data_IF_224479414788
#
_entry.id   IF_224479414788
#
_cell.length_a   1.000
_cell.length_b   1.000
_cell.length_c   1.000
_cell.angle_alpha   90.00
_cell.angle_beta   90.00
_cell.angle_gamma   90.00
#
_symmetry.space_group_name_H-M   'P 1'
#
loop_
_entity.id
_entity.type
_entity.pdbx_description
1 polymer ?
#
# COMPACT_ATOMS: atom_id res chain seq x y z
N UNK A 1 33.95 3.85 2.13
CA UNK A 1 32.76 3.93 0.77
C UNK A 1 31.08 4.17 1.84
N UNK A 2 30.94 5.36 1.27
CA UNK A 2 29.18 5.33 1.58
C UNK A 2 28.37 4.76 0.57
N UNK A 3 27.43 4.29 1.10
CA UNK A 3 26.50 3.60 -0.53
C UNK A 3 24.67 4.84 0.29
N UNK A 4 24.63 5.17 -0.47
CA UNK A 4 23.53 6.03 -0.52
C UNK A 4 22.23 4.91 -0.12
N UNK A 5 21.17 5.58 1.27
CA UNK A 5 19.88 4.79 1.37
C UNK A 5 19.09 6.00 1.02
N UNK A 6 18.30 5.53 0.35
CA UNK A 6 16.77 6.23 -0.29
C UNK A 6 15.83 6.45 1.70
N UNK A 7 15.65 8.02 1.17
CA UNK A 7 14.70 8.21 2.46
C UNK A 7 13.13 7.45 2.24
N UNK A 8 13.32 7.03 0.93
CA UNK A 8 11.80 6.54 0.45
C UNK A 8 11.64 5.17 1.64
N UNK A 9 10.22 5.05 1.68
CA UNK A 9 9.60 4.09 2.08
C UNK A 9 10.38 2.85 1.94
N UNK A 10 10.54 1.66 2.25
CA UNK A 10 11.06 0.54 2.20
C UNK A 10 9.92 -0.64 1.66
N UNK A 11 8.69 -0.05 1.63
CA UNK A 11 7.96 -0.97 0.66
C UNK A 11 7.41 -0.03 -0.91
N UNK A 12 8.43 -0.41 -2.22
CA UNK A 12 8.33 0.41 -3.29
C UNK A 12 7.91 -0.23 -3.99
N UNK A 13 7.67 0.82 -5.67
CA UNK A 13 7.44 -0.34 -6.75
C UNK A 13 8.71 0.44 -7.88
N UNK A 14 9.25 -0.52 -8.70
CA UNK A 14 9.78 0.02 -9.82
C UNK A 14 9.17 0.29 -11.09
N UNK A 15 9.01 1.29 -11.42
CA UNK A 15 8.61 1.82 -12.63
C UNK A 15 9.63 1.91 -13.68
N UNK A 16 9.42 1.75 -14.89
CA UNK A 16 9.94 1.73 -16.28
C UNK A 16 9.24 2.68 -17.11
N UNK A 17 10.76 4.07 -17.21
CA UNK A 17 10.37 5.19 -17.83
C UNK A 17 9.63 4.79 -19.86
N UNK A 18 11.19 4.00 -19.74
CA UNK A 18 11.39 3.38 -21.38
C UNK A 18 9.69 1.99 -21.65
N UNK A 19 9.80 1.58 -21.04
CA UNK A 19 8.33 0.21 -21.62
C UNK A 19 7.13 1.12 -20.82
N UNK A 20 6.84 2.04 -20.09
CA UNK A 20 5.58 2.56 -19.39
C UNK A 20 4.81 1.84 -18.31
N UNK A 21 5.88 0.53 -17.99
CA UNK A 21 5.19 -0.06 -17.16
C UNK A 21 6.08 -0.34 -16.00
N UNK A 22 5.30 -1.11 -14.68
CA UNK A 22 5.93 -1.16 -13.43
C UNK A 22 6.30 -2.85 -13.80
N UNK A 23 7.21 -2.93 -12.46
CA UNK A 23 8.27 -4.16 -12.27
C UNK A 23 6.33 -5.20 -11.36
N UNK A 24 6.25 -6.66 -11.84
CA UNK A 24 5.55 -7.37 -11.25
C UNK A 24 6.19 -8.63 -10.86
N UNK A 25 6.28 -9.07 -9.70
CA UNK A 25 6.51 -10.51 -9.38
C UNK A 25 5.40 -11.00 -10.18
N UNK A 26 5.98 -12.87 -10.46
CA UNK A 26 4.89 -13.99 -11.09
C UNK A 26 6.00 -14.91 -10.18
N UNK A 27 4.87 -15.47 -9.24
CA UNK A 27 5.45 -16.55 -7.91
C UNK A 27 5.05 -17.72 -8.28
N UNK A 28 4.22 -17.94 -9.46
CA UNK A 28 3.89 -18.78 -10.67
C UNK A 28 4.85 -19.58 -11.48
N UNK A 29 5.83 -18.82 -11.65
CA UNK A 29 6.76 -19.06 -12.99
C UNK A 29 8.15 -18.34 -12.03
N UNK A 30 8.09 -18.09 -11.20
CA UNK A 30 9.32 -17.37 -10.00
C UNK A 30 10.18 -16.39 -10.71
N UNK A 31 9.78 -15.28 -11.26
CA UNK A 31 10.06 -14.41 -12.32
C UNK A 31 9.44 -13.01 -11.78
N UNK A 32 10.11 -11.98 -12.41
CA UNK A 32 9.64 -10.68 -12.12
C UNK A 32 9.64 -10.18 -13.38
N UNK A 33 8.55 -9.37 -14.18
CA UNK A 33 8.30 -8.73 -15.46
C UNK A 33 7.76 -7.67 -15.24
N UNK A 34 8.11 -6.89 -16.60
CA UNK A 34 7.92 -5.05 -16.28
C UNK A 34 6.88 -4.89 -17.77
N UNK A 35 5.51 -5.26 -17.15
CA UNK A 35 4.52 -5.33 -17.82
C UNK A 35 3.52 -5.16 -17.61
N UNK A 36 3.12 -4.92 -15.84
CA UNK A 36 1.97 -4.34 -15.54
C UNK A 36 1.92 -2.77 -16.01
N UNK A 37 0.69 -2.45 -16.37
CA UNK A 37 0.32 -0.86 -17.02
C UNK A 37 -0.01 0.33 -15.26
N UNK A 38 -0.34 -0.99 -14.39
CA UNK A 38 -0.69 -0.26 -13.13
C UNK A 38 -0.47 -0.82 -12.05
N UNK A 39 -0.12 -0.72 -10.94
CA UNK A 39 0.59 -0.76 -10.08
C UNK A 39 -0.88 -1.45 -8.75
N UNK A 40 -2.01 -1.57 -9.09
CA UNK A 40 -2.66 -2.28 -8.01
C UNK A 40 -2.76 -3.46 -7.57
N UNK A 41 -2.08 -4.53 -8.12
CA UNK A 41 -1.91 -5.54 -7.79
C UNK A 41 -0.26 -5.23 -6.82
N UNK A 42 -0.79 -6.80 -5.42
CA UNK A 42 0.35 -6.82 -4.29
C UNK A 42 1.88 -7.22 -5.13
N UNK A 43 1.44 -8.28 -5.93
CA UNK A 43 2.42 -8.39 -6.68
C UNK A 43 3.47 -7.26 -7.43
N UNK A 44 3.47 -5.87 -7.59
CA UNK A 44 3.66 -4.83 -8.15
C UNK A 44 4.69 -4.51 -6.89
N UNK A 45 4.06 -4.04 -5.53
CA UNK A 45 5.44 -4.12 -4.26
C UNK A 45 6.48 -4.95 -4.12
N UNK A 46 7.17 -4.18 -3.66
CA UNK A 46 8.96 -5.08 -3.40
C UNK A 46 9.41 -4.39 -2.36
N UNK A 47 9.80 -5.69 -1.11
CA UNK A 47 10.42 -4.25 -0.16
C UNK A 47 12.04 -4.38 -0.52
N UNK A 48 12.55 -3.56 -0.50
CA UNK A 48 13.85 -2.97 -0.47
C UNK A 48 14.53 -3.05 0.50
N UNK A 49 15.27 -4.13 0.80
CA UNK A 49 15.87 -4.15 1.98
C UNK A 49 17.79 -3.74 1.95
N UNK A 50 18.37 -3.59 2.76
CA UNK A 50 19.79 -3.06 2.74
C UNK A 50 20.92 -3.96 3.91
N UNK A 51 21.35 -4.81 3.27
CA UNK A 51 21.71 -5.48 4.09
C UNK A 51 23.39 -5.22 3.55
N UNK A 52 24.38 -5.55 4.29
CA UNK A 52 26.08 -5.24 4.21
C UNK A 52 26.46 -4.50 2.94
N UNK A 53 26.05 -3.24 2.96
CA UNK A 53 26.16 -2.12 1.97
C UNK A 53 25.60 -2.82 -0.19
N UNK A 54 24.59 -3.86 -0.33
CA UNK A 54 23.92 -3.87 -0.89
C UNK A 54 22.48 -4.43 -0.50
N UNK A 55 21.70 -4.12 -1.74
CA UNK A 55 20.09 -3.79 -1.55
C UNK A 55 19.82 -5.13 -2.32
N UNK A 56 18.45 -5.99 -1.83
CA UNK A 56 17.67 -7.15 -2.23
C UNK A 56 15.97 -6.63 -2.27
N UNK A 57 15.26 -7.20 -3.21
CA UNK A 57 14.26 -6.87 -3.72
C UNK A 57 13.44 -8.40 -3.36
N UNK A 58 12.71 -7.95 -2.09
CA UNK A 58 11.68 -9.42 -1.57
C UNK A 58 10.05 -8.83 -2.50
N UNK A 59 9.63 -10.06 -3.50
CA UNK A 59 8.58 -9.92 -3.84
C UNK A 59 7.35 -9.63 -2.53
N UNK A 60 6.45 -9.90 -2.85
CA UNK A 60 5.30 -9.66 -2.02
C UNK A 60 4.91 -11.43 -1.46
N UNK A 61 5.68 -12.23 -1.94
CA UNK A 61 4.91 -13.51 -1.55
C UNK A 61 6.60 -13.84 -0.79
N UNK A 62 7.22 -13.01 -0.24
CA UNK A 62 8.75 -13.04 0.97
C UNK A 62 10.02 -13.87 -0.03
N UNK A 63 9.72 -13.88 -1.29
CA UNK A 63 10.52 -14.14 -2.17
C UNK A 63 11.69 -12.96 -2.92
N UNK A 64 13.20 -13.25 -2.54
CA UNK A 64 13.63 -12.37 -3.53
C UNK A 64 14.60 -12.81 -4.67
N UNK A 65 14.10 -11.61 -5.33
CA UNK A 65 14.95 -11.46 -7.07
C UNK A 65 16.60 -11.48 -6.84
N UNK A 66 16.98 -12.88 -7.69
CA UNK A 66 18.32 -13.43 -8.03
C UNK A 66 19.13 -12.82 -9.06
N UNK A 67 20.40 -12.75 -9.31
CA UNK A 67 21.23 -12.75 -10.57
C UNK A 67 20.82 -14.20 -11.50
N UNK A 68 19.94 -14.84 -11.05
CA UNK A 68 19.49 -15.67 -12.13
C UNK A 68 18.25 -15.85 -12.83
N UNK A 69 17.73 -14.54 -12.55
CA UNK A 69 16.53 -14.19 -13.10
C UNK A 69 15.34 -15.07 -12.23
N UNK A 70 15.57 -15.04 -10.99
CA UNK A 70 14.37 -16.32 -10.10
C UNK A 70 14.18 -15.40 -8.98
N UNK A 71 13.13 -16.06 -8.25
CA UNK A 71 12.68 -15.51 -7.22
C UNK A 71 13.13 -16.79 -6.56
N UNK A 72 13.93 -16.85 -5.18
CA UNK A 72 14.09 -17.58 -4.32
C UNK A 72 13.87 -17.02 -2.47
N UNK A 73 14.05 -18.13 -1.95
CA UNK A 73 13.35 -17.63 -0.85
C UNK A 73 13.71 -17.15 0.31
N UNK A 74 15.23 -17.19 0.40
CA UNK A 74 16.42 -16.71 1.08
C UNK A 74 17.60 -15.06 0.36
N UNK A 75 17.51 -14.26 1.56
CA UNK A 75 18.45 -13.51 0.87
C UNK A 75 20.06 -14.22 0.97
N UNK A 76 21.24 -13.66 -0.21
CA UNK A 76 22.30 -14.19 -0.12
C UNK A 76 23.41 -13.45 -1.03
N UNK A 77 24.29 -13.64 -1.26
CA UNK A 77 25.12 -13.18 -2.29
C UNK A 77 24.61 -12.70 -4.02
N UNK A 78 23.77 -14.18 -4.11
CA UNK A 78 23.03 -13.83 -5.34
C UNK A 78 21.93 -13.11 -5.50
N UNK A 79 21.56 -12.67 -4.46
CA UNK A 79 20.49 -11.64 -4.69
C UNK A 79 20.63 -10.24 -3.85
N UNK A 80 22.13 -9.66 -3.90
CA UNK A 80 22.66 -8.34 -3.42
C UNK A 80 22.79 -7.95 -4.87
N UNK A 81 22.18 -6.80 -4.74
CA UNK A 81 22.55 -5.96 -5.78
C UNK A 81 23.37 -4.57 -5.78
N UNK A 82 24.11 -3.73 -5.87
CA UNK A 82 24.68 -2.38 -6.05
C UNK A 82 23.53 -1.29 -6.53
N UNK A 83 23.33 -0.65 -5.80
CA UNK A 83 22.23 0.39 -6.58
C UNK A 83 22.87 1.54 -6.80
N UNK A 84 22.80 2.17 -7.74
CA UNK A 84 23.08 3.94 -8.44
C UNK A 84 21.97 4.66 -8.58
N UNK A 85 22.40 5.70 -7.91
CA UNK A 85 21.06 6.66 -7.83
C UNK A 85 21.31 8.21 -8.97
N UNK A 86 20.38 8.36 -9.52
CA UNK A 86 20.45 9.77 -10.49
C UNK A 86 19.32 10.26 -10.44
N UNK A 87 19.60 12.00 -10.32
CA UNK A 87 18.49 12.87 -10.24
C UNK A 87 16.98 12.40 -10.56
N UNK A 88 15.66 13.12 -10.33
CA UNK A 88 14.86 12.66 -10.84
C UNK A 88 13.72 10.92 -10.23
N UNK A 89 14.49 10.43 -8.93
CA UNK A 89 14.68 9.38 -8.47
C UNK A 89 15.07 7.84 -9.62
N UNK A 90 15.84 8.14 -10.62
CA UNK A 90 16.44 7.08 -11.38
C UNK A 90 17.23 5.84 -10.67
N UNK A 91 16.61 4.84 -10.59
CA UNK A 91 18.39 4.02 -9.82
C UNK A 91 18.22 2.54 -10.99
N UNK A 92 19.45 2.16 -10.54
CA UNK A 92 19.74 1.21 -11.88
C UNK A 92 20.47 0.01 -10.42
N UNK A 93 20.44 -1.09 -10.44
CA UNK A 93 20.96 -2.05 -9.59
C UNK A 93 21.73 -3.21 -10.44
N UNK A 94 23.09 -3.19 -9.85
CA UNK A 94 24.16 -4.29 -10.58
C UNK A 94 24.29 -5.03 -9.97
N UNK A 95 25.35 -6.13 -10.31
CA UNK A 95 25.80 -6.96 -9.25
C UNK A 95 27.34 -7.06 -8.57
N UNK A 96 27.75 -5.66 -9.75
CA UNK A 96 29.43 -5.11 -9.05
C UNK A 96 30.16 -5.83 -10.06
N UNK A 97 29.87 -6.49 -10.99
CA UNK A 97 30.79 -7.32 -11.70
C UNK A 97 30.49 -7.03 -13.12
N UNK A 98 29.55 -6.32 -13.63
CA UNK A 98 29.49 -5.27 -14.35
C UNK A 98 27.92 -5.50 -15.25
N UNK A 99 27.07 -6.54 -14.42
CA UNK A 99 25.49 -7.17 -14.81
C UNK A 99 25.02 -5.80 -14.44
N UNK A 100 23.71 -6.07 -15.16
CA UNK A 100 22.56 -4.54 -14.66
C UNK A 100 21.60 -5.34 -14.60
N UNK A 101 20.52 -5.14 -13.99
CA UNK A 101 18.99 -5.36 -13.91
C UNK A 101 18.66 -4.38 -15.14
N UNK A 102 17.87 -5.42 -15.97
CA UNK A 102 16.69 -4.33 -17.50
C UNK A 102 15.85 -5.59 -17.84
N UNK A 103 14.76 -4.61 -17.84
CA UNK A 103 13.88 -5.47 -18.93
C UNK A 103 14.38 -6.34 -20.42
N UNK A 104 14.29 -7.69 -20.47
CA UNK A 104 14.78 -8.19 -21.49
C UNK A 104 13.42 -9.02 -22.37
N UNK A 105 14.05 -9.17 -23.62
CA UNK A 105 13.00 -10.17 -24.55
C UNK A 105 11.76 -9.54 -24.64
N UNK A 106 10.50 -10.21 -25.56
CA UNK A 106 9.90 -9.32 -25.93
C UNK A 106 8.40 -9.31 -24.72
N UNK A 107 8.83 -10.26 -23.96
CA UNK A 107 8.02 -10.41 -22.20
C UNK A 107 8.34 -9.51 -21.35
N UNK A 108 9.49 -8.28 -21.52
CA UNK A 108 9.71 -7.77 -20.22
C UNK A 108 10.23 -8.30 -18.89
N UNK A 109 11.29 -9.63 -19.10
CA UNK A 109 11.58 -10.16 -18.05
C UNK A 109 12.38 -9.22 -17.52
N UNK A 110 12.49 -8.73 -16.32
CA UNK A 110 13.57 -8.54 -15.55
C UNK A 110 14.59 -9.38 -15.02
N UNK A 111 15.50 -9.21 -15.89
CA UNK A 111 16.67 -9.90 -15.19
C UNK A 111 18.31 -9.21 -15.36
N UNK A 112 19.17 -10.13 -15.05
CA UNK A 112 20.38 -9.51 -14.72
C UNK A 112 21.38 -9.40 -16.63
N UNK A 113 22.03 -8.90 -17.10
CA UNK A 113 22.82 -8.82 -18.22
C UNK A 113 23.49 -7.35 -18.28
N UNK A 114 24.44 -7.87 -19.38
CA UNK A 114 25.99 -7.19 -19.26
C UNK A 114 26.06 -6.08 -20.23
N UNK A 115 24.74 -5.55 -21.19
CA UNK A 115 24.85 -4.31 -22.35
C UNK A 115 23.12 -3.48 -22.37
N UNK A 116 22.80 -2.98 -21.22
CA UNK A 116 21.60 -2.62 -21.24
C UNK A 116 21.57 -0.96 -22.51
N UNK A 117 20.95 -1.36 -23.36
CA UNK A 117 20.56 -0.23 -24.50
C UNK A 117 19.67 1.33 -24.20
N UNK A 118 20.40 2.10 -24.46
CA UNK A 118 18.98 2.82 -24.68
C UNK A 118 18.43 3.31 -23.06
N UNK A 119 19.07 3.24 -21.82
CA UNK A 119 19.19 3.63 -20.61
C UNK A 119 17.51 2.71 -20.08
N UNK A 120 17.55 1.44 -20.72
CA UNK A 120 16.70 0.32 -20.47
C UNK A 120 17.12 -0.31 -18.46
N UNK A 121 18.16 0.08 -18.00
CA UNK A 121 18.71 -0.45 -16.72
C UNK A 121 18.13 0.71 -15.83
N UNK A 122 17.71 1.96 -16.31
CA UNK A 122 16.98 3.30 -15.30
C UNK A 122 15.56 3.23 -15.24
N UNK A 123 15.24 2.58 -13.66
CA UNK A 123 13.75 2.64 -13.29
C UNK A 123 13.84 3.86 -12.16
N UNK A 124 12.44 4.71 -12.30
CA UNK A 124 12.06 4.82 -10.98
C UNK A 124 11.77 4.53 -9.81
N UNK A 125 12.28 4.41 -8.38
CA UNK A 125 12.03 3.72 -7.62
C UNK A 125 10.76 4.81 -6.77
N UNK A 126 9.66 4.08 -6.41
CA UNK A 126 8.35 4.99 -6.29
C UNK A 126 7.94 4.63 -5.00
N UNK A 127 7.21 5.40 -3.66
CA UNK A 127 6.26 4.71 -2.77
C UNK A 127 5.51 3.50 -3.48
N UNK A 128 4.85 2.38 -2.84
CA UNK A 128 3.70 1.73 -3.46
C UNK A 128 2.42 2.57 -2.79
N UNK A 129 1.80 2.68 -3.96
CA UNK A 129 0.91 3.75 -4.07
C UNK A 129 -0.47 2.90 -3.21
N UNK A 130 -1.12 3.33 -2.37
CA UNK A 130 -2.58 2.51 -1.89
C UNK A 130 -3.43 2.21 -2.77
N UNK A 131 -3.77 1.20 -3.20
CA UNK A 131 -4.92 0.97 -3.81
C UNK A 131 -6.20 0.34 -3.01
N UNK A 132 -7.30 0.42 -2.91
CA UNK A 132 -8.85 0.11 -2.45
C UNK A 132 -9.73 0.11 -2.93
N UNK A 133 -10.16 -1.09 -2.37
CA UNK A 133 -11.83 -1.24 -2.93
C UNK A 133 -12.91 -0.91 -1.89
N UNK A 134 -13.92 -0.52 -2.49
CA UNK A 134 -14.87 0.28 -1.54
C UNK A 134 -16.26 -0.72 -1.49
N UNK A 135 -17.00 -1.44 -0.44
CA UNK A 135 -18.02 -2.32 -0.55
C UNK A 135 -18.77 -1.21 0.39
N UNK A 136 -20.08 -1.40 -0.74
CA UNK A 136 -21.19 -1.23 0.38
C UNK A 136 -21.71 -1.75 1.45
N UNK A 137 -23.15 -1.46 2.07
CA UNK A 137 -23.49 -2.17 2.76
C UNK A 137 -24.63 -3.51 2.25
N UNK A 138 -24.81 -3.21 0.86
CA UNK A 138 -24.97 -5.18 -0.02
C UNK A 138 -24.07 -5.63 0.10
N UNK A 139 -23.21 -5.40 1.15
CA UNK A 139 -21.48 -6.38 0.21
C UNK A 139 -21.50 -6.38 -0.80
N UNK A 140 -21.53 -5.21 -1.58
CA UNK A 140 -21.53 -5.51 -3.46
C UNK A 140 -19.96 -4.32 -3.21
N UNK A 141 -19.19 -4.29 -4.21
CA UNK A 141 -18.33 -3.44 -4.37
C UNK A 141 -18.34 -2.08 -5.66
N UNK A 142 -18.04 -1.58 -4.99
CA UNK A 142 -18.24 -0.06 -6.16
C UNK A 142 -17.11 -0.22 -7.35
N UNK A 143 -17.39 -0.39 -8.59
CA UNK A 143 -16.96 -0.68 -9.69
C UNK A 143 -17.51 0.22 -10.84
N UNK A 144 -16.79 0.85 -11.44
CA UNK A 144 -16.71 1.11 -12.98
C UNK A 144 -17.43 0.53 -13.95
N UNK A 145 -18.45 0.58 -14.38
CA UNK A 145 -19.27 -0.02 -15.28
C UNK A 145 -19.18 0.78 -16.90
N UNK A 146 -19.52 0.65 -17.90
CA UNK A 146 -19.23 0.89 -19.03
C UNK A 146 -18.24 2.19 -19.41
N UNK A 147 -17.37 1.80 -18.75
CA UNK A 147 -16.00 2.80 -18.75
C UNK A 147 -16.22 4.50 -18.00
N UNK A 148 -17.23 4.54 -17.54
CA UNK A 148 -17.79 5.73 -16.91
C UNK A 148 -18.82 5.92 -15.98
N UNK A 149 -19.91 4.89 -15.48
CA UNK A 149 -20.68 5.09 -14.76
C UNK A 149 -20.53 4.01 -13.22
N UNK A 150 -20.45 4.31 -11.76
CA UNK A 150 -19.85 3.83 -10.79
C UNK A 150 -21.32 3.10 -10.09
N UNK A 151 -20.81 1.61 -10.06
CA UNK A 151 -22.21 1.33 -9.47
C UNK A 151 -21.84 -0.05 -8.36
N UNK A 152 -22.38 -0.38 -7.04
CA UNK A 152 -22.49 -1.11 -6.58
C UNK A 152 -22.45 -2.46 -7.39
N UNK A 153 -21.54 -3.15 -7.74
CA UNK A 153 -21.93 -4.19 -8.93
C UNK A 153 -21.86 -5.73 -8.65
N UNK A 154 -21.08 -6.05 -7.81
CA UNK A 154 -20.81 -7.47 -7.76
C UNK A 154 -20.23 -7.44 -6.13
N UNK A 155 -20.35 -8.77 -5.94
CA UNK A 155 -19.40 -9.01 -4.73
C UNK A 155 -18.28 -9.88 -5.18
N UNK A 156 -17.92 -10.18 -6.31
CA UNK A 156 -16.27 -10.57 -6.44
C UNK A 156 -15.38 -8.81 -7.15
N UNK A 157 -14.29 -9.06 -6.78
CA UNK A 157 -13.25 -8.00 -6.87
C UNK A 157 -12.67 -8.01 -8.60
N UNK A 158 -12.85 -6.63 -9.18
CA UNK A 158 -12.00 -6.97 -10.25
C UNK A 158 -11.65 -5.91 -10.11
N UNK A 159 -10.41 -5.16 -11.28
CA UNK A 159 -9.52 -4.55 -11.48
C UNK A 159 -10.37 -3.07 -11.74
N UNK A 160 -11.71 -3.34 -12.31
CA UNK A 160 -12.29 -1.73 -12.13
C UNK A 160 -13.34 -1.42 -10.98
N UNK A 161 -13.25 -2.20 -9.54
CA UNK A 161 -13.39 -2.56 -8.53
C UNK A 161 -12.73 -2.10 -7.31
N UNK A 162 -11.25 -1.53 -8.08
CA UNK A 162 -10.41 -0.64 -7.50
C UNK A 162 -9.68 0.54 -7.59
N UNK A 163 -9.13 1.28 -6.71
CA UNK A 163 -9.00 2.66 -6.75
C UNK A 163 -7.62 3.20 -6.15
N UNK A 164 -6.71 3.52 -6.49
CA UNK A 164 -6.14 4.42 -6.09
C UNK A 164 -6.33 5.40 -5.03
N UNK A 165 -5.79 5.13 -4.10
CA UNK A 165 -6.43 6.26 -2.83
C UNK A 165 -5.24 7.34 -2.86
N UNK A 166 -5.77 8.18 -2.96
CA UNK A 166 -5.16 9.69 -2.91
C UNK A 166 -5.35 10.64 -1.88
N UNK A 167 -5.07 10.74 -0.90
CA UNK A 167 -5.49 12.01 -0.31
C UNK A 167 -4.72 12.84 0.44
N UNK A 168 -4.92 14.12 0.74
CA UNK A 168 -4.09 14.86 1.19
C UNK A 168 -4.37 15.33 2.61
N UNK A 169 -3.58 15.27 3.46
CA UNK A 169 -3.43 14.81 4.89
C UNK A 169 -3.99 16.14 5.36
N UNK A 170 -3.58 17.30 4.66
CA UNK A 170 -3.78 18.55 5.37
C UNK A 170 -5.16 19.50 5.08
N UNK A 171 -5.65 18.73 4.21
CA UNK A 171 -7.54 19.25 3.86
C UNK A 171 -7.92 18.02 4.20
N UNK A 172 -7.84 16.98 4.66
CA UNK A 172 -8.65 15.87 4.32
C UNK A 172 -9.26 15.33 3.21
N UNK A 173 -8.97 15.96 2.03
CA UNK A 173 -9.65 15.45 0.61
C UNK A 173 -9.15 14.13 0.29
N UNK A 174 -9.94 13.56 -0.20
CA UNK A 174 -9.50 12.41 -0.59
C UNK A 174 -10.08 12.09 -2.78
N UNK A 175 -9.14 11.96 -3.13
CA UNK A 175 -9.04 11.68 -4.65
C UNK A 175 -9.18 9.88 -4.65
N UNK A 176 -10.44 9.18 -5.64
CA UNK A 176 -10.32 8.37 -5.93
C UNK A 176 -9.77 8.45 -7.54
N UNK A 177 -9.07 7.45 -7.42
CA UNK A 177 -8.46 7.54 -9.67
C UNK A 177 -8.87 5.69 -9.80
N UNK A 178 -9.60 5.68 -10.90
CA UNK A 178 -9.89 4.13 -11.01
C UNK A 178 -8.64 3.46 -11.98
N UNK A 179 -8.98 2.15 -12.12
CA UNK A 179 -7.75 1.50 -13.33
C UNK A 179 -8.02 1.57 -14.51
N UNK A 180 -8.76 2.72 -15.13
CA UNK A 180 -8.95 3.60 -16.23
C UNK A 180 -7.83 4.96 -16.06
N UNK A 181 -7.28 4.88 -14.86
CA UNK A 181 -6.69 5.99 -15.27
C UNK A 181 -7.36 7.52 -15.03
N UNK A 182 -8.59 7.58 -15.24
CA UNK A 182 -9.69 8.59 -14.58
C UNK A 182 -10.16 8.72 -12.90
N UNK A 183 -10.23 9.89 -12.41
CA UNK A 183 -10.83 10.22 -11.03
C UNK A 183 -12.46 10.04 -10.86
N UNK A 184 -12.67 9.42 -9.87
CA UNK A 184 -14.36 9.35 -9.85
C UNK A 184 -14.92 11.22 -9.40
N UNK A 185 -15.43 11.47 -10.18
CA UNK A 185 -16.31 13.13 -10.22
C UNK A 185 -17.50 13.09 -9.92
N UNK A 186 -18.10 14.33 -9.19
CA UNK A 186 -19.45 14.27 -8.87
C UNK A 186 -20.15 15.30 -10.20
N UNK A 187 -20.54 14.77 -10.76
CA UNK A 187 -21.55 15.27 -11.97
C UNK A 187 -22.47 16.13 -11.77
N UNK A 188 -23.48 16.37 -12.95
CA UNK A 188 -24.96 16.70 -12.81
C UNK A 188 -25.71 15.37 -12.67
N UNK A 189 -26.95 16.09 -11.97
CA UNK A 189 -27.87 15.11 -11.26
C UNK A 189 -27.37 14.38 -10.12
N UNK A 190 -26.62 14.81 -9.28
CA UNK A 190 -25.90 14.28 -8.45
C UNK A 190 -25.28 12.97 -8.66
N UNK A 191 -25.13 12.48 -10.15
CA UNK A 191 -24.26 11.16 -9.99
C UNK A 191 -22.73 11.25 -10.25
N UNK A 192 -22.08 10.18 -9.61
CA UNK A 192 -20.51 10.13 -9.51
C UNK A 192 -19.89 9.36 -10.80
N UNK A 193 -19.18 9.73 -11.33
CA UNK A 193 -18.95 9.15 -12.59
C UNK A 193 -17.04 9.22 -12.55
N UNK A 194 -16.57 7.88 -13.12
CA UNK A 194 -15.33 7.66 -13.26
C UNK A 194 -14.74 8.74 -14.68
N UNK A 195 -14.98 10.06 -14.63
CA UNK A 195 -14.36 10.60 -15.72
C UNK A 195 -13.96 11.85 -15.38
N UNK A 196 -13.08 12.00 -14.62
CA UNK A 196 -12.87 13.31 -13.85
C UNK A 196 -11.38 13.48 -13.76
N UNK A 197 -10.65 14.67 -14.05
CA UNK A 197 -9.35 14.56 -14.04
C UNK A 197 -8.65 15.29 -12.94
N UNK A 198 -7.54 15.00 -12.34
CA UNK A 198 -7.01 15.25 -11.33
C UNK A 198 -6.86 16.91 -10.60
N UNK A 199 -7.30 17.59 -11.72
CA UNK A 199 -7.04 19.27 -11.20
C UNK A 199 -8.80 19.42 -11.13
N UNK A 200 -9.54 18.78 -11.30
CA UNK A 200 -10.97 19.24 -10.94
C UNK A 200 -11.41 18.82 -9.64
N UNK A 201 -12.19 20.39 -9.33
CA UNK A 201 -12.70 20.55 -7.90
C UNK A 201 -14.04 19.19 -7.52
N UNK A 202 -14.37 18.78 -9.10
CA UNK A 202 -15.75 17.78 -8.72
C UNK A 202 -15.30 16.88 -7.97
N UNK A 203 -13.99 16.21 -7.95
CA UNK A 203 -12.52 15.29 -7.45
C UNK A 203 -12.50 14.72 -6.54
N UNK A 204 -12.91 15.81 -5.42
CA UNK A 204 -12.06 16.15 -4.27
C UNK A 204 -13.07 15.87 -3.56
N UNK A 205 -13.55 14.92 -2.79
CA UNK A 205 -14.36 14.36 -1.60
C UNK A 205 -13.81 14.80 -0.37
N UNK A 206 -14.50 15.12 0.71
CA UNK A 206 -13.60 15.29 2.46
C UNK A 206 -14.59 13.65 2.95
N UNK A 207 -13.21 13.29 3.40
CA UNK A 207 -13.62 11.87 4.14
C UNK A 207 -13.88 12.15 5.76
N UNK A 208 -14.87 10.99 5.89
CA UNK A 208 -14.78 11.10 7.64
C UNK A 208 -15.29 9.60 7.99
N UNK A 209 -14.48 9.41 9.27
CA UNK A 209 -14.41 8.03 9.20
C UNK A 209 -14.93 7.61 10.40
N UNK A 210 -15.56 5.78 10.12
CA UNK A 210 -16.60 5.35 11.69
C UNK A 210 -16.13 3.79 11.56
N UNK A 211 -14.91 3.74 12.31
CA UNK A 211 -14.39 2.00 12.83
C UNK A 211 -14.08 1.66 11.39
N UNK A 212 -13.17 2.00 10.35
CA UNK A 212 -12.92 1.06 9.45
C UNK A 212 -13.95 1.17 7.81
N UNK A 213 -14.89 2.08 8.42
CA UNK A 213 -15.77 2.36 7.46
C UNK A 213 -15.44 4.05 6.98
N UNK A 214 -15.93 4.51 5.61
CA UNK A 214 -15.25 5.72 5.68
C UNK A 214 -17.23 6.22 4.58
N UNK A 215 -17.50 7.67 4.62
CA UNK A 215 -18.38 8.32 4.72
C UNK A 215 -17.52 9.39 3.78
N UNK A 216 -17.92 9.64 2.31
CA UNK A 216 -17.53 10.18 1.59
C UNK A 216 -18.48 11.53 1.17
N UNK A 217 -18.10 12.99 1.43
CA UNK A 217 -18.76 13.98 1.21
C UNK A 217 -18.32 14.70 -0.14
N UNK A 218 -19.20 15.26 -0.87
CA UNK A 218 -19.02 15.71 -2.24
C UNK A 218 -18.64 17.04 -2.36
N UNK A 219 -18.28 18.31 -3.11
CA UNK A 219 -17.94 19.33 -3.64
C UNK A 219 -19.26 20.23 -2.64
N UNK A 220 -20.22 19.68 -3.48
CA UNK A 220 -21.31 20.36 -2.90
C UNK A 220 -22.06 20.05 -1.73
N UNK A 221 -21.34 19.59 -0.74
CA UNK A 221 -21.79 19.23 1.08
C UNK A 221 -22.64 17.79 0.71
N UNK A 222 -23.31 17.24 -0.62
CA UNK A 222 -23.87 16.05 -0.48
C UNK A 222 -22.91 14.76 -0.05
N UNK A 223 -23.79 13.97 0.30
CA UNK A 223 -22.84 12.35 0.98
C UNK A 223 -22.93 11.32 -0.06
N UNK A 224 -22.15 10.58 -0.68
CA UNK A 224 -22.18 9.59 -1.66
C UNK A 224 -23.15 8.48 -1.09
N UNK A 225 -23.43 7.84 -1.60
CA UNK A 225 -24.67 6.60 -1.49
C UNK A 225 -25.27 5.86 -3.03
N UNK A 226 -25.53 4.75 -2.33
CA UNK A 226 -25.93 3.60 -3.16
C UNK A 226 -27.48 4.25 -3.55
N UNK A 227 -27.85 4.31 -4.55
CA UNK A 227 -29.16 4.46 -5.16
C UNK A 227 -30.12 2.98 -5.35
N UNK A 228 -31.04 2.89 -5.02
CA UNK A 228 -32.02 1.24 -5.19
C UNK A 228 -31.37 0.82 -6.44
N UNK A 229 -31.28 1.37 -7.79
CA UNK A 229 -30.76 0.41 -8.86
C UNK A 229 -29.25 0.51 -8.68
N UNK A 230 -28.66 0.82 -7.86
CA UNK A 230 -27.16 0.35 -7.19
C UNK A 230 -26.12 1.47 -7.40
N UNK A 231 -26.55 2.62 -8.55
CA UNK A 231 -25.86 3.60 -9.11
C UNK A 231 -24.93 4.51 -8.13
N UNK A 232 -23.89 5.09 -8.13
CA UNK A 232 -23.28 6.04 -7.12
C UNK A 232 -23.72 7.29 -7.31
N UNK A 233 -24.32 8.09 -5.97
CA UNK A 233 -24.73 9.49 -6.35
C UNK A 233 -24.26 10.02 -5.37
N UNK A 234 -23.94 11.17 -5.02
CA UNK A 234 -23.82 12.24 -3.88
C UNK A 234 -25.67 12.97 -3.75
N UNK A 235 -26.19 12.32 -3.13
CA UNK A 235 -28.03 12.78 -2.97
C UNK A 235 -28.28 13.07 -2.03
N UNK A 236 -28.03 12.65 -0.97
CA UNK A 236 -28.05 13.31 0.90
C UNK A 236 -27.52 14.23 1.11
N UNK A 237 -27.93 15.10 2.16
CA UNK A 237 -27.42 16.16 3.28
C UNK A 237 -27.21 15.44 4.79
N UNK A 238 -27.57 14.59 4.92
CA UNK A 238 -27.48 13.47 6.04
C UNK A 238 -26.97 12.47 5.74
N UNK A 239 -25.63 11.65 6.17
CA UNK A 239 -25.54 10.04 5.94
C UNK A 239 -26.49 9.55 6.75
N UNK A 240 -26.72 8.04 6.26
CA UNK A 240 -26.83 7.31 6.56
C UNK A 240 -26.03 6.14 6.34
N UNK A 241 -26.85 4.97 6.97
CA UNK A 241 -26.01 3.74 6.77
C UNK A 241 -25.61 2.89 5.15
N UNK A 242 -26.58 3.76 4.23
CA UNK A 242 -26.25 3.51 2.63
C UNK A 242 -25.18 4.56 2.01
N UNK A 243 -24.32 5.41 2.78
CA UNK A 243 -23.24 6.09 2.86
C UNK A 243 -22.18 5.88 3.56
N UNK A 244 -22.30 4.82 3.96
CA UNK A 244 -21.46 4.34 4.78
C UNK A 244 -20.91 3.28 3.78
N UNK A 245 -18.98 3.02 3.59
CA UNK A 245 -18.58 2.63 2.20
C UNK A 245 -17.12 2.00 3.46
N UNK A 246 -17.70 0.09 3.89
CA UNK A 246 -15.63 -0.19 4.32
C UNK A 246 -15.06 -0.01 3.64
N UNK A 247 -13.72 -0.32 3.56
CA UNK A 247 -12.54 0.11 3.00
C UNK A 247 -11.46 -0.94 3.10
N UNK A 248 -11.09 -1.58 1.95
CA UNK A 248 -10.58 -2.78 2.43
C UNK A 248 -8.99 -2.54 1.09
N UNK A 249 -7.91 -2.59 1.71
CA UNK A 249 -6.59 -2.73 0.82
C UNK A 249 -6.81 -3.74 -0.39
N UNK A 250 -6.43 -3.40 -1.23
CA UNK A 250 -5.84 -4.23 -2.49
C UNK A 250 -4.50 -4.23 -2.74
N UNK A 251 -3.57 -4.07 -2.78
CA UNK A 251 -2.04 -4.27 -2.86
C UNK A 251 -1.07 -4.17 -1.85
N UNK A 252 -1.67 -4.34 -0.52
CA UNK A 252 -1.18 -4.14 0.67
C UNK A 252 -1.30 -6.10 1.23
N UNK A 253 -0.84 -7.39 1.09
CA UNK A 253 -1.08 -8.13 1.72
C UNK A 253 -0.33 -8.37 3.06
N UNK A 254 0.29 -7.42 3.07
CA UNK A 254 1.18 -7.40 4.42
C UNK A 254 1.32 -5.85 4.35
N UNK A 255 1.88 -5.27 5.60
CA UNK A 255 2.57 -3.41 5.94
C UNK A 255 3.89 -4.17 6.22
N UNK A 256 4.22 -2.50 6.21
CA UNK A 256 5.61 -2.40 7.50
C UNK A 256 5.23 -1.44 7.36
N UNK A 257 5.50 -0.62 9.16
CA UNK A 257 5.29 0.60 9.53
C UNK A 257 6.36 1.20 9.59
N UNK A 258 6.45 2.30 9.10
CA UNK A 258 8.01 3.63 9.29
C UNK A 258 6.49 4.39 10.57
N UNK A 259 7.29 4.60 11.96
CA UNK A 259 6.99 5.91 12.49
C UNK A 259 7.73 7.16 12.83
N UNK A 260 8.01 7.64 13.54
CA UNK A 260 8.55 9.17 14.03
C UNK A 260 10.05 8.57 14.28
N UNK A 261 10.15 7.29 14.54
CA UNK A 261 11.93 7.26 15.31
C UNK A 261 12.10 6.04 14.72
N UNK A 262 11.81 5.34 13.56
CA UNK A 262 11.78 4.19 12.79
C UNK A 262 11.10 3.07 12.31
N UNK A 263 11.18 1.95 11.96
CA UNK A 263 10.37 1.09 11.49
C UNK A 263 10.02 0.19 13.08
N UNK A 264 8.70 0.04 12.80
CA UNK A 264 7.94 -0.92 13.69
C UNK A 264 8.63 -2.78 13.40
N UNK A 265 9.38 -3.15 14.31
CA UNK A 265 10.13 -4.73 13.98
C UNK A 265 10.05 -5.27 15.83
N UNK A 266 10.84 -6.50 15.35
CA UNK A 266 11.39 -7.28 16.55
C UNK A 266 12.19 -6.71 16.72
N UNK A 267 13.34 -6.56 17.86
CA UNK A 267 14.41 -6.95 18.21
C UNK A 267 15.53 -8.15 18.84
N UNK A 268 16.30 -8.75 18.69
CA UNK A 268 16.65 -10.09 19.34
C UNK A 268 17.26 -9.79 20.76
N UNK A 269 17.18 -8.41 21.21
CA UNK A 269 17.51 -7.59 22.29
C UNK A 269 16.00 -7.39 23.27
N UNK A 270 14.98 -7.17 22.70
CA UNK A 270 13.64 -7.43 23.65
C UNK A 270 12.31 -7.60 23.16
N UNK A 271 12.20 -8.45 23.73
CA UNK A 271 10.60 -9.47 24.20
C UNK A 271 9.69 -8.44 23.71
N UNK A 272 10.00 -7.29 23.88
CA UNK A 272 8.73 -6.02 23.21
C UNK A 272 9.12 -5.52 22.06
N UNK A 273 7.58 -5.58 20.85
CA UNK A 273 8.13 -4.74 19.70
C UNK A 273 8.67 -3.65 20.20
N UNK A 274 9.42 -3.17 18.64
CA UNK A 274 10.09 -1.87 18.90
C UNK A 274 9.55 -1.19 17.72
N UNK A 275 9.77 0.50 17.48
CA UNK A 275 9.14 1.21 16.84
C UNK A 275 10.58 2.49 15.91
N UNK A 276 12.14 1.91 16.35
CA UNK A 276 13.03 2.25 16.10
C UNK A 276 14.21 1.81 15.68
N UNK A 277 13.65 0.76 14.69
CA UNK A 277 14.82 -0.49 14.03
C UNK A 277 14.82 0.65 12.67
N UNK A 278 15.77 0.08 11.65
CA UNK A 278 16.16 0.29 11.30
C UNK A 278 15.54 -0.38 9.27
N UNK A 279 15.25 -1.43 10.52
CA UNK A 279 14.68 -2.17 8.89
C UNK A 279 13.34 -2.86 9.42
N UNK A 280 12.06 -2.76 8.45
CA UNK A 280 11.06 -3.65 8.79
C UNK A 280 10.78 -4.72 9.08
N UNK A 281 10.12 -5.09 10.27
CA UNK A 281 8.78 -6.26 9.93
C UNK A 281 7.93 -6.46 9.14
N UNK A 282 7.47 -7.65 8.07
CA UNK A 282 6.69 -7.65 7.88
C UNK A 282 5.22 -7.77 8.76
N UNK A 283 4.07 -7.41 8.76
CA UNK A 283 2.78 -7.47 9.24
C UNK A 283 1.51 -8.10 8.16
N UNK A 284 1.69 -9.10 8.29
CA UNK A 284 0.49 -9.64 7.39
C UNK A 284 -0.98 -9.46 7.58
N UNK A 285 -1.54 -9.06 6.61
CA UNK A 285 -2.89 -8.39 7.31
C UNK A 285 -4.25 -9.66 6.67
N UNK A 286 -4.59 -10.32 7.73
CA UNK A 286 -5.64 -10.83 7.39
C UNK A 286 -7.06 -10.16 7.87
N UNK A 287 -7.76 -10.52 6.89
CA UNK A 287 -9.31 -9.73 6.18
C UNK A 287 -10.01 -9.94 7.99
N UNK A 288 -10.56 -9.54 8.28
CA UNK A 288 -11.59 -9.95 9.39
C UNK A 288 -12.93 -9.06 8.98
N UNK A 289 -13.30 -7.84 8.93
CA UNK A 289 -14.15 -7.18 8.67
C UNK A 289 -13.56 -6.06 7.78
N UNK A 290 -14.27 -5.25 7.45
CA UNK A 290 -13.95 -4.27 6.43
C UNK A 290 -13.48 -3.12 7.52
N UNK A 291 -12.26 -2.93 6.77
CA UNK A 291 -11.20 -1.93 7.81
C UNK A 291 -10.36 -2.77 8.73
N UNK A 292 -11.08 -3.72 9.59
CA UNK A 292 -10.20 -4.53 10.73
C UNK A 292 -9.66 -5.94 10.47
N UNK A 293 -8.38 -5.69 10.52
CA UNK A 293 -7.73 -6.92 9.80
C UNK A 293 -6.69 -7.43 11.31
N UNK A 294 -7.03 -8.82 11.38
CA UNK A 294 -5.95 -9.44 12.31
C UNK A 294 -4.12 -9.48 12.22
N UNK A 295 -3.62 -8.81 12.52
CA UNK A 295 -2.10 -8.69 12.92
C UNK A 295 -0.69 -10.04 12.78
N UNK A 296 -0.99 -10.73 11.70
CA UNK A 296 0.08 -11.85 12.00
C UNK A 296 1.82 -11.38 11.82
N UNK A 297 2.72 -12.25 12.37
CA UNK A 297 4.07 -11.82 12.07
C UNK A 297 4.52 -13.13 11.21
N UNK A 298 5.96 -12.42 10.36
CA UNK A 298 6.30 -13.69 9.52
C UNK A 298 6.19 -14.93 9.94
N UNK A 299 6.27 -15.78 11.12
CA UNK A 299 5.85 -17.13 11.80
C UNK A 299 4.92 -17.39 11.78
N UNK A 300 4.21 -17.08 11.50
CA UNK A 300 2.50 -17.33 11.42
C UNK A 300 1.53 -16.66 12.75
N UNK A 301 2.40 -16.35 14.05
CA UNK A 301 1.93 -16.04 15.05
C UNK A 301 1.34 -14.66 14.79
N UNK A 302 -0.15 -14.18 16.05
CA UNK A 302 -0.32 -13.31 16.12
C UNK A 302 0.12 -12.25 16.76
N UNK A 303 -0.09 -10.91 16.45
CA UNK A 303 0.13 -9.75 17.35
C UNK A 303 -0.89 -9.88 18.99
N UNK A 304 -0.07 -10.24 20.21
CA UNK A 304 -0.95 -9.59 21.00
C UNK A 304 -0.60 -8.41 21.95
N UNK A 305 -1.58 -8.02 22.87
CA UNK A 305 -1.38 -6.94 23.82
C UNK A 305 -0.83 -7.44 24.77
N UNK A 306 -0.52 -6.57 25.53
CA UNK A 306 -0.06 -6.89 26.90
C UNK A 306 -0.55 -5.78 27.96
N UNK A 307 -1.44 -6.02 29.69
CA UNK A 307 -2.11 -5.26 30.34
C UNK A 307 -1.55 -3.88 30.32
N UNK A 308 -0.39 -3.31 29.31
CA UNK A 308 0.41 -2.19 29.72
C UNK A 308 0.45 -1.74 28.49
N UNK A 309 -0.61 -2.12 27.33
CA UNK A 309 -0.44 -1.63 26.27
C UNK A 309 0.47 -1.86 24.81
N UNK A 310 1.32 -2.73 25.69
CA UNK A 310 2.65 -2.65 24.62
C UNK A 310 2.33 -4.47 24.11
N UNK A 311 3.06 -4.25 22.17
CA UNK A 311 2.78 -5.89 22.17
C UNK A 311 4.08 -6.60 22.00
N UNK A 312 3.59 -7.82 21.76
CA UNK A 312 4.54 -9.33 21.59
C UNK A 312 3.89 -9.92 20.21
N UNK A 313 5.33 -10.27 19.33
CA UNK A 313 4.65 -10.80 18.11
C UNK A 313 4.33 -12.21 18.20
N UNK A 314 4.78 -13.17 19.33
CA UNK A 314 4.41 -14.42 19.21
C UNK A 314 2.31 -15.02 20.08
N UNK A 315 1.64 -14.19 19.50
CA UNK A 315 0.47 -14.25 20.45
C UNK A 315 -0.24 -15.83 19.34
N UNK A 316 -1.10 -16.09 20.43
CA UNK A 316 -1.71 -17.68 20.14
C UNK A 316 -3.24 -17.26 19.10
N UNK A 317 -3.81 -15.87 19.58
CA UNK A 317 -5.21 -15.57 19.30
C UNK A 317 -4.87 -14.39 18.61
N UNK A 318 -5.45 -14.05 17.32
CA UNK A 318 -6.35 -13.29 16.83
C UNK A 318 -6.83 -12.45 17.27
N UNK A 319 -6.79 -10.30 16.98
CA UNK A 319 -6.78 -9.47 17.77
C UNK A 319 -7.45 -8.62 16.69
N UNK A 320 -8.57 -8.10 17.05
CA UNK A 320 -9.46 -6.87 15.88
C UNK A 320 -8.33 -5.64 15.93
N UNK A 321 -7.54 -5.25 14.77
CA UNK A 321 -6.68 -3.87 14.39
C UNK A 321 -7.69 -3.01 13.87
N UNK A 322 -8.19 -2.17 13.99
CA UNK A 322 -8.76 -1.12 12.61
C UNK A 322 -8.13 -0.24 12.02
N UNK A 323 -7.66 0.02 10.85
CA UNK A 323 -7.09 0.59 10.07
C UNK A 323 -7.73 1.36 9.65
N UNK A 324 -7.16 2.97 9.84
CA UNK A 324 -7.82 4.33 9.08
C UNK A 324 -6.79 5.14 8.28
N UNK A 325 -6.86 5.28 7.15
CA UNK A 325 -5.74 6.08 5.79
C UNK A 325 -5.75 7.29 6.48
N UNK A 326 -5.25 7.81 7.01
CA UNK A 326 -5.24 9.27 7.16
C UNK A 326 -4.42 10.03 5.86
N UNK A 327 -3.96 9.60 5.13
CA UNK A 327 -3.28 10.14 3.83
C UNK A 327 -2.70 9.33 3.08
N UNK A 328 -2.50 9.16 1.50
CA UNK A 328 -2.46 8.12 0.19
C UNK A 328 -1.16 7.43 0.63
N UNK A 329 -0.16 7.43 1.53
CA UNK A 329 0.45 6.26 2.40
C UNK A 329 0.68 6.57 3.42
N UNK A 330 -0.19 6.96 4.18
CA UNK A 330 -0.35 7.34 5.99
C UNK A 330 -1.16 6.34 6.86
N UNK A 331 -1.31 5.81 7.14
CA UNK A 331 -2.57 4.97 8.41
C UNK A 331 -2.51 5.43 10.03
N UNK A 332 -3.17 5.01 10.48
CA UNK A 332 -3.59 5.24 11.98
C UNK A 332 -4.03 3.78 12.46
N UNK A 333 -3.42 2.85 13.58
CA UNK A 333 -4.09 1.43 14.06
C UNK A 333 -4.67 1.83 15.31
N UNK A 334 -5.98 1.89 14.88
CA UNK A 334 -6.87 1.64 16.65
C UNK A 334 -6.60 0.36 17.06
N UNK A 335 -6.05 0.08 18.43
CA UNK A 335 -5.43 -1.26 19.06
C UNK A 335 -7.08 -1.46 19.32
N UNK A 336 -7.05 -3.53 19.29
CA UNK A 336 -8.24 -4.23 20.53
C UNK A 336 -8.87 -3.33 21.93
N UNK A 337 -7.36 -2.68 22.49
CA UNK A 337 -8.04 -2.29 23.77
C UNK A 337 -8.64 -0.74 23.47
N UNK A 338 -8.66 -0.24 22.10
CA UNK A 338 -9.36 1.35 21.76
C UNK A 338 -8.31 1.74 22.46
N UNK A 339 -7.56 2.17 22.13
CA UNK A 339 -6.18 2.96 21.63
C UNK A 339 -5.60 2.94 20.55
N UNK A 340 -5.27 4.20 20.32
CA UNK A 340 -4.27 4.04 19.02
C UNK A 340 -2.78 3.95 18.89
N UNK A 341 -2.37 2.88 18.46
CA UNK A 341 -0.74 2.63 18.44
C UNK A 341 -0.26 3.67 17.76
N UNK A 342 1.02 4.34 18.95
CA UNK A 342 1.95 5.06 19.30
C UNK A 342 3.31 4.38 19.32
N UNK A 343 4.04 5.33 18.39
CA UNK A 343 5.96 5.01 18.75
C UNK A 343 6.09 6.22 19.91
N UNK A 344 7.16 5.17 20.58
CA UNK A 344 7.38 6.10 21.59
C UNK A 344 8.48 6.65 21.75
N UNK A 345 9.25 7.98 22.29
CA UNK A 345 10.80 7.93 22.21
C UNK A 345 11.84 6.93 22.60
N UNK A 346 11.33 5.97 23.57
CA UNK A 346 12.37 4.86 23.82
C UNK A 346 12.33 3.95 22.97
N UNK A 347 11.43 3.57 22.25
CA UNK A 347 11.68 3.09 21.03
C UNK A 347 11.10 1.82 21.36
N UNK A 348 9.73 1.89 22.68
CA UNK A 348 8.72 1.24 22.30
C UNK A 348 7.08 1.22 21.61
N UNK A 349 6.99 0.09 21.18
CA UNK A 349 5.53 0.72 20.48
C UNK A 349 4.39 0.72 21.61
N UNK A 350 3.31 1.43 21.90
CA UNK A 350 2.22 1.51 22.63
C UNK A 350 0.84 1.39 21.86
N UNK A 351 -0.23 1.17 22.64
CA UNK A 351 -1.63 1.63 22.13
C UNK A 351 -2.01 2.28 23.57
N UNK A 352 -1.64 3.31 23.89
CA UNK A 352 -2.61 4.09 24.94
C UNK A 352 -2.73 5.40 24.82
N UNK A 353 -2.71 5.90 23.61
CA UNK A 353 -3.63 7.20 22.95
C UNK A 353 -4.66 7.05 22.48
N UNK A 354 -5.52 8.41 23.31
CA UNK A 354 -6.75 8.39 23.14
C UNK A 354 -7.33 9.20 21.63
N UNK A 355 -6.66 10.11 21.36
CA UNK A 355 -6.93 10.91 20.15
C UNK A 355 -5.41 10.60 19.23
N UNK A 356 -5.57 11.12 17.91
CA UNK A 356 -4.69 10.94 16.78
C UNK A 356 -3.48 11.90 17.08
N UNK A 357 -2.41 11.71 17.18
CA UNK A 357 -1.48 12.26 17.69
C UNK A 357 -0.11 12.09 16.32
N UNK A 358 1.10 13.49 16.20
CA UNK A 358 1.78 12.80 15.50
C UNK A 358 2.46 11.66 15.25
N UNK A 359 2.72 10.95 16.95
CA UNK A 359 3.17 9.58 16.79
C UNK A 359 2.06 8.71 16.42
N UNK A 360 0.87 9.18 16.21
CA UNK A 360 0.28 7.61 15.79
C UNK A 360 0.01 7.50 14.39
N UNK A 361 0.37 8.56 13.88
CA UNK A 361 1.00 8.42 12.20
C UNK A 361 2.06 7.43 11.86
N UNK A 362 1.39 6.40 10.93
CA UNK A 362 2.56 5.40 10.01
C UNK A 362 2.38 5.62 9.24
N UNK A 363 3.56 5.60 8.47
CA UNK A 363 3.49 5.34 6.91
C UNK A 363 3.34 3.84 6.59
N UNK A 364 3.70 3.08 5.17
CA UNK A 364 3.01 2.07 4.93
C UNK A 364 3.11 1.77 3.60
#
# INVERSE_FOLDING_TARGET
MWTPRPALHAHVILYSPLHRCYARADPTLSRVWVDAPIPYLGECGFLLHFQDGCYHLESSTHCFLSHLDRLVSQPSTQTAFHMQVRPGGLVALSDGEGGMLYAQGPRLLLGLGSSPHRGEEWFILQHCPTWVSLRSRSRKFLSVIYDVEVYAASEHLTPMSLFQFESDNDNLTLQLRSANGCYLAQRRHRTVLANGHPLECDTFFRMHWNCGRIILQSPNRRFLGIAPNGLLMASVTIPGPNEEFGIRLANRPFLVLRGRYGYVGISPEHDLMQCNMDQPNCIHLLPCRQGIYHFQAQGGSFWSITSFGTFRPWGKFALNFCIELQGSNLLTVLAPNGFYMRSDRSGTLFADSEDITKECIWEF
#
